data_IF_916673618664
#
_entry.id   IF_916673618664
#
_cell.length_a   1.000
_cell.length_b   1.000
_cell.length_c   1.000
_cell.angle_alpha   90.00
_cell.angle_beta   90.00
_cell.angle_gamma   90.00
#
_symmetry.space_group_name_H-M   'P 1'
#
loop_
_entity.id
_entity.type
_entity.pdbx_description
1 polymer ?
#
# COMPACT_ATOMS: atom_id res chain seq x y z
N UNK A 1 -51.49 -36.97 -27.07
CA UNK A 1 -50.29 -36.91 -27.48
C UNK A 1 -49.80 -35.67 -27.89
N UNK A 2 -48.30 -35.96 -26.77
CA UNK A 2 -46.66 -34.70 -27.12
C UNK A 2 -45.78 -35.92 -26.41
N UNK A 3 -45.53 -36.70 -27.04
CA UNK A 3 -43.93 -37.56 -27.02
C UNK A 3 -43.29 -36.63 -26.74
N UNK A 4 -41.85 -36.59 -26.52
CA UNK A 4 -40.68 -36.26 -26.40
C UNK A 4 -39.81 -37.23 -27.73
N UNK A 5 -39.05 -35.92 -28.39
CA UNK A 5 -39.14 -36.57 -29.39
C UNK A 5 -37.60 -37.25 -29.43
N UNK A 6 -37.25 -38.64 -29.27
CA UNK A 6 -36.03 -39.20 -29.03
C UNK A 6 -34.58 -38.50 -29.92
N UNK A 7 -34.23 -38.10 -29.10
CA UNK A 7 -32.74 -37.64 -29.70
C UNK A 7 -32.19 -35.72 -29.21
N UNK A 8 -33.13 -35.08 -27.91
CA UNK A 8 -33.28 -33.87 -27.58
C UNK A 8 -31.94 -34.02 -26.49
N UNK A 9 -30.75 -33.53 -27.04
CA UNK A 9 -29.95 -33.34 -25.82
C UNK A 9 -28.54 -34.69 -26.35
N UNK A 10 -27.72 -34.05 -26.84
CA UNK A 10 -26.55 -34.95 -27.52
C UNK A 10 -25.76 -33.82 -28.14
N UNK A 11 -25.42 -33.17 -27.93
CA UNK A 11 -23.93 -32.84 -29.62
C UNK A 11 -23.83 -31.22 -29.08
N UNK A 12 -22.67 -31.06 -27.83
CA UNK A 12 -21.36 -29.84 -27.78
C UNK A 12 -20.67 -30.41 -28.74
N UNK A 13 -20.10 -30.07 -30.02
CA UNK A 13 -19.66 -30.39 -31.08
C UNK A 13 -17.79 -30.21 -30.53
N UNK A 14 -17.36 -29.34 -29.48
CA UNK A 14 -15.88 -28.99 -29.04
C UNK A 14 -15.34 -29.77 -28.09
N UNK A 15 -15.47 -30.83 -27.42
CA UNK A 15 -14.95 -32.16 -26.89
C UNK A 15 -14.27 -33.08 -27.27
N UNK A 16 -13.28 -32.65 -28.19
CA UNK A 16 -12.85 -34.75 -28.46
C UNK A 16 -13.08 -35.37 -27.44
N UNK A 17 -13.68 -36.51 -27.48
CA UNK A 17 -13.85 -37.61 -26.37
C UNK A 17 -12.64 -38.82 -26.73
N UNK A 18 -11.93 -38.90 -25.44
CA UNK A 18 -10.92 -40.50 -25.76
C UNK A 18 -9.77 -39.65 -26.66
N UNK A 19 -8.78 -38.66 -25.71
CA UNK A 19 -7.43 -38.51 -25.32
C UNK A 19 -6.87 -39.40 -24.19
N UNK A 20 -7.00 -41.11 -24.51
CA UNK A 20 -6.21 -41.78 -22.77
C UNK A 20 -4.49 -41.23 -23.19
N UNK A 21 -4.37 -40.62 -22.33
CA UNK A 21 -3.02 -40.08 -21.75
C UNK A 21 -2.36 -41.27 -20.87
N UNK A 22 -1.68 -42.14 -21.00
CA UNK A 22 -0.33 -42.85 -20.30
C UNK A 22 -0.08 -41.77 -19.20
N UNK A 23 -0.58 -42.34 -18.05
CA UNK A 23 -0.33 -41.30 -16.74
C UNK A 23 1.39 -41.49 -16.66
N UNK A 24 2.01 -40.43 -17.44
CA UNK A 24 3.80 -40.05 -17.04
C UNK A 24 4.06 -40.17 -15.40
N UNK A 25 4.86 -40.78 -14.96
CA UNK A 25 4.67 -40.53 -13.40
C UNK A 25 5.19 -40.21 -12.48
N UNK A 26 4.85 -38.38 -13.38
CA UNK A 26 4.75 -37.31 -12.70
C UNK A 26 3.56 -36.58 -12.98
N UNK A 27 2.30 -37.12 -13.23
CA UNK A 27 0.64 -36.54 -13.63
C UNK A 27 0.82 -35.87 -14.83
N UNK A 28 -0.36 -34.83 -14.61
CA UNK A 28 -0.87 -33.93 -16.37
C UNK A 28 -0.58 -32.63 -16.43
N UNK A 29 0.81 -32.37 -14.96
CA UNK A 29 1.13 -30.89 -15.26
C UNK A 29 1.90 -30.80 -16.30
N UNK A 30 2.74 -31.78 -16.59
CA UNK A 30 3.50 -31.55 -17.62
C UNK A 30 3.23 -31.75 -19.35
N UNK A 31 2.02 -32.33 -19.28
CA UNK A 31 1.36 -32.77 -20.55
C UNK A 31 0.97 -31.33 -21.30
N UNK A 32 0.08 -30.55 -19.80
CA UNK A 32 -0.74 -29.43 -20.26
C UNK A 32 0.91 -28.07 -20.98
N UNK A 33 2.00 -28.44 -20.73
CA UNK A 33 2.97 -27.72 -20.65
C UNK A 33 3.39 -27.68 -22.48
N UNK A 34 2.83 -28.65 -22.92
CA UNK A 34 3.15 -28.95 -24.97
C UNK A 34 1.81 -28.47 -25.54
N UNK A 35 0.73 -28.29 -25.05
CA UNK A 35 -0.84 -27.74 -25.64
C UNK A 35 -0.77 -26.46 -25.41
N UNK A 36 -0.07 -25.63 -24.16
CA UNK A 36 0.34 -24.16 -24.16
C UNK A 36 1.85 -23.92 -24.96
N UNK A 37 1.99 -24.57 -25.54
CA UNK A 37 3.43 -23.33 -26.12
C UNK A 37 3.28 -22.40 -26.35
N UNK A 38 4.03 -21.13 -25.83
CA UNK A 38 3.81 -19.85 -25.84
C UNK A 38 4.02 -19.44 -26.72
N UNK A 39 2.84 -19.15 -27.65
CA UNK A 39 3.15 -18.64 -28.70
C UNK A 39 3.71 -16.91 -28.31
N UNK A 40 4.57 -16.79 -29.06
CA UNK A 40 5.62 -15.22 -28.68
C UNK A 40 4.59 -14.12 -28.60
N UNK A 41 4.88 -14.04 -27.38
CA UNK A 41 4.24 -13.18 -26.53
C UNK A 41 3.70 -11.69 -27.08
N UNK A 42 2.65 -11.33 -27.58
CA UNK A 42 2.13 -9.92 -27.07
C UNK A 42 2.78 -9.84 -26.09
N UNK A 43 3.74 -9.30 -26.61
CA UNK A 43 4.54 -8.64 -24.95
C UNK A 43 3.79 -7.00 -24.45
N UNK A 44 3.11 -6.96 -23.73
CA UNK A 44 1.78 -5.83 -23.41
C UNK A 44 3.08 -5.08 -23.14
N UNK A 45 3.50 -3.78 -23.85
CA UNK A 45 4.84 -2.93 -22.91
C UNK A 45 4.59 -2.72 -21.22
N UNK A 46 3.16 -2.78 -21.15
CA UNK A 46 2.55 -2.39 -19.86
C UNK A 46 3.32 -3.81 -19.01
N UNK A 47 3.61 -4.67 -19.19
CA UNK A 47 4.45 -6.19 -18.44
C UNK A 47 5.16 -5.42 -18.01
N UNK A 48 6.67 -5.13 -18.61
CA UNK A 48 7.62 -5.37 -18.46
C UNK A 48 8.21 -3.88 -17.70
N UNK A 49 6.85 -2.99 -17.52
CA UNK A 49 7.44 -2.06 -16.46
C UNK A 49 7.32 -2.60 -14.66
N UNK A 50 7.98 -2.16 -14.55
CA UNK A 50 8.02 -2.59 -12.63
C UNK A 50 6.86 -2.12 -12.30
N UNK A 51 5.64 -2.20 -11.65
CA UNK A 51 4.26 -1.79 -11.46
C UNK A 51 4.22 -1.03 -10.43
N UNK A 52 5.02 0.03 -10.69
CA UNK A 52 5.07 0.99 -9.14
C UNK A 52 3.65 1.13 -8.38
N UNK A 53 3.47 0.16 -7.42
CA UNK A 53 2.64 0.52 -6.19
C UNK A 53 2.68 1.28 -5.39
N UNK A 54 2.28 2.65 -6.21
CA UNK A 54 2.15 3.81 -5.09
C UNK A 54 1.89 3.49 -3.51
N UNK A 55 2.36 4.39 -2.31
CA UNK A 55 1.38 4.01 -1.06
C UNK A 55 2.33 5.45 -0.66
N UNK A 56 0.89 5.61 0.70
CA UNK A 56 2.27 6.87 1.86
C UNK A 56 1.78 5.94 2.66
N UNK A 57 3.27 5.61 3.26
CA UNK A 57 3.35 5.27 4.87
C UNK A 57 4.07 6.41 5.66
N UNK A 58 3.71 6.44 6.71
CA UNK A 58 5.06 6.95 7.75
C UNK A 58 4.53 6.38 8.78
N UNK A 59 6.01 7.02 10.21
CA UNK A 59 5.31 6.98 11.60
C UNK A 59 6.08 8.08 12.32
N UNK A 60 5.78 8.31 13.40
CA UNK A 60 5.78 9.58 14.41
C UNK A 60 6.47 8.75 15.17
N UNK A 61 7.50 9.24 16.52
CA UNK A 61 7.68 8.76 17.81
C UNK A 61 7.05 9.99 18.41
N UNK A 62 6.08 10.20 19.60
CA UNK A 62 5.69 11.21 20.66
C UNK A 62 6.32 10.52 22.33
N UNK A 63 5.93 11.16 23.41
CA UNK A 63 6.28 10.61 24.53
C UNK A 63 5.45 9.32 24.93
N UNK A 64 6.49 8.62 25.27
CA UNK A 64 5.50 7.22 25.45
C UNK A 64 5.68 5.77 24.13
N UNK A 65 5.63 6.04 23.19
CA UNK A 65 5.42 5.51 21.97
C UNK A 65 5.62 5.76 20.28
N UNK A 66 4.93 5.21 19.74
CA UNK A 66 4.99 5.57 18.54
C UNK A 66 3.48 5.31 18.35
N UNK A 67 3.32 6.04 16.74
CA UNK A 67 2.30 5.87 15.95
C UNK A 67 2.47 5.80 14.67
N UNK A 68 1.87 4.18 13.56
CA UNK A 68 1.99 4.38 12.57
C UNK A 68 1.31 4.49 11.55
N UNK A 69 1.11 5.07 9.89
CA UNK A 69 -0.01 5.51 9.73
C UNK A 69 0.51 5.34 8.15
N UNK A 70 -1.05 4.75 7.60
CA UNK A 70 -0.67 4.55 6.31
C UNK A 70 -1.95 4.14 5.31
N UNK A 71 -1.76 4.48 4.39
CA UNK A 71 -3.55 4.26 3.09
C UNK A 71 -3.19 3.17 2.98
N UNK A 72 -4.25 3.11 2.14
CA UNK A 72 -5.07 1.29 2.03
C UNK A 72 -5.48 0.95 0.43
N UNK A 73 -4.63 1.51 -0.26
CA UNK A 73 -5.13 1.59 -2.24
C UNK A 73 -3.40 0.75 -2.50
N UNK A 74 -3.65 -0.39 -2.66
CA UNK A 74 -2.84 -0.91 -3.74
C UNK A 74 -3.71 -0.71 -5.63
N UNK A 75 -2.27 -0.41 -6.08
CA UNK A 75 -3.03 -0.63 -7.62
C UNK A 75 -1.90 -1.08 -8.76
N UNK A 76 -2.47 -1.48 -9.74
CA UNK A 76 -1.16 -2.10 -10.86
C UNK A 76 -1.63 -1.23 -11.87
N UNK A 77 -0.65 -0.13 -11.51
CA UNK A 77 -0.40 1.03 -12.35
C UNK A 77 -1.23 2.11 -11.98
N UNK A 78 -2.51 2.38 -12.91
CA UNK A 78 -3.87 3.09 -13.13
C UNK A 78 -4.63 2.45 -12.59
N UNK A 79 -4.82 1.20 -12.41
CA UNK A 79 -6.18 0.53 -12.07
C UNK A 79 -6.05 -0.07 -10.01
N UNK A 80 -6.97 0.24 -10.16
CA UNK A 80 -7.10 -0.05 -7.92
C UNK A 80 -7.48 -1.25 -8.15
N UNK A 81 -6.46 -2.05 -7.95
CA UNK A 81 -6.64 -3.62 -7.73
C UNK A 81 -7.04 -3.69 -5.92
N UNK A 82 -6.67 -3.23 -5.08
CA UNK A 82 -7.37 -3.30 -3.83
C UNK A 82 -7.54 -1.91 -3.19
N UNK A 83 -8.78 -1.33 -2.75
CA UNK A 83 -8.69 -0.17 -2.02
C UNK A 83 -9.07 -0.05 -0.29
N UNK A 84 -8.96 -1.21 0.00
CA UNK A 84 -8.73 -1.53 1.72
C UNK A 84 -7.43 -2.45 2.10
N UNK A 85 -6.02 -2.37 1.49
CA UNK A 85 -5.11 -3.08 2.04
C UNK A 85 -4.59 -2.33 3.49
N UNK A 86 -4.04 -3.50 3.89
CA UNK A 86 -3.05 -3.28 5.04
C UNK A 86 -1.97 -2.96 4.77
N UNK A 87 -1.57 -2.06 5.17
CA UNK A 87 0.36 -1.78 5.06
C UNK A 87 0.71 -1.87 6.51
N UNK A 88 0.35 -2.41 7.49
CA UNK A 88 0.72 -2.07 8.94
C UNK A 88 0.49 -3.26 9.47
N UNK A 89 1.80 -4.17 9.10
CA UNK A 89 2.12 -5.99 9.60
C UNK A 89 2.48 -5.78 10.73
N UNK A 90 2.02 -6.75 11.71
CA UNK A 90 2.58 -7.26 13.18
C UNK A 90 3.80 -7.99 12.80
N UNK A 91 4.55 -7.49 13.61
CA UNK A 91 5.53 -8.36 13.37
C UNK A 91 6.22 -9.66 15.13
N UNK A 92 5.41 -8.42 16.06
CA UNK A 92 5.42 -8.62 17.54
C UNK A 92 4.39 -8.00 17.70
N UNK A 93 4.11 -8.08 19.19
CA UNK A 93 2.94 -7.35 20.19
C UNK A 93 3.05 -5.85 20.06
N UNK A 94 4.33 -5.61 19.84
CA UNK A 94 4.30 -4.13 19.83
C UNK A 94 4.99 -3.42 19.36
N UNK A 95 5.70 -4.22 17.98
CA UNK A 95 6.52 -4.27 16.80
C UNK A 95 5.63 -4.16 15.75
N UNK A 96 5.38 -3.10 14.58
CA UNK A 96 4.98 -2.98 13.52
C UNK A 96 5.94 -2.34 12.59
N UNK A 97 5.43 -2.60 11.29
CA UNK A 97 6.26 -2.47 10.09
C UNK A 97 4.99 -1.63 9.08
N UNK A 98 5.48 -0.77 8.77
CA UNK A 98 4.52 -0.30 7.42
C UNK A 98 5.25 -0.63 6.18
N UNK A 99 4.68 -1.17 4.76
CA UNK A 99 5.51 -1.83 3.51
C UNK A 99 4.56 -0.96 2.55
N UNK A 100 5.89 -0.36 1.86
CA UNK A 100 5.48 0.21 0.85
C UNK A 100 6.87 -0.09 -0.77
N UNK A 101 6.72 -0.21 -1.98
CA UNK A 101 6.98 -1.06 -3.35
C UNK A 101 6.10 -2.45 -3.29
N UNK A 102 6.75 -3.03 -3.79
CA UNK A 102 6.15 -4.64 -3.95
C UNK A 102 5.79 -5.07 -2.91
N UNK A 103 4.57 -5.50 -3.17
CA UNK A 103 3.21 -6.35 -2.19
C UNK A 103 4.06 -7.15 -1.72
N UNK A 104 4.32 -8.70 -2.76
CA UNK A 104 4.52 -9.62 -2.80
C UNK A 104 6.20 -9.70 -1.88
N UNK A 105 6.93 -8.73 -2.07
CA UNK A 105 8.32 -8.54 -1.48
C UNK A 105 7.95 -8.49 -0.22
N UNK A 106 7.65 -7.38 0.06
CA UNK A 106 7.08 -6.47 1.33
C UNK A 106 6.40 -7.80 2.46
N UNK A 107 5.52 -8.57 1.77
CA UNK A 107 4.46 -9.88 2.49
C UNK A 107 5.57 -10.59 3.11
N UNK A 108 6.62 -11.07 1.77
CA UNK A 108 7.47 -12.18 2.01
C UNK A 108 8.23 -11.76 2.50
N UNK A 109 9.17 -10.71 2.91
CA UNK A 109 10.13 -9.64 4.61
C UNK A 109 8.89 -10.08 5.38
N UNK A 110 8.27 -9.25 5.36
CA UNK A 110 7.55 -9.28 7.18
C UNK A 110 7.34 -10.08 7.36
N UNK A 111 6.64 -11.53 7.26
CA UNK A 111 6.42 -13.19 7.28
C UNK A 111 7.62 -13.45 7.83
N UNK A 112 8.51 -13.54 7.06
CA UNK A 112 9.94 -14.06 7.12
C UNK A 112 10.71 -13.18 8.45
N UNK A 113 10.46 -11.85 8.90
CA UNK A 113 10.88 -11.24 9.73
C UNK A 113 9.95 -11.98 11.32
N UNK A 114 8.85 -11.55 11.10
CA UNK A 114 7.87 -12.20 12.39
C UNK A 114 8.59 -13.47 12.77
N UNK A 115 8.28 -14.27 11.93
CA UNK A 115 8.91 -15.87 12.58
C UNK A 115 10.00 -15.54 13.27
N UNK A 116 11.43 -14.88 12.38
CA UNK A 116 12.52 -14.98 13.11
C UNK A 116 12.10 -14.21 14.50
N UNK A 117 11.16 -13.60 14.70
CA UNK A 117 11.45 -12.95 15.67
C UNK A 117 10.62 -13.44 16.87
N UNK A 118 9.33 -14.30 16.89
CA UNK A 118 9.10 -15.41 17.45
C UNK A 118 10.04 -16.08 17.59
N UNK A 119 10.47 -16.75 16.67
CA UNK A 119 11.25 -17.94 17.35
C UNK A 119 12.54 -16.96 18.45
N UNK A 120 13.06 -16.08 18.26
CA UNK A 120 13.79 -15.11 19.51
C UNK A 120 13.21 -14.61 20.83
N UNK A 121 12.21 -14.82 20.20
CA UNK A 121 11.23 -14.38 21.76
C UNK A 121 11.14 -15.46 22.85
N UNK A 122 10.89 -16.27 21.94
CA UNK A 122 10.80 -17.95 22.65
C UNK A 122 11.96 -18.59 23.00
N UNK A 123 13.10 -18.15 22.48
CA UNK A 123 14.54 -18.52 22.98
C UNK A 123 14.85 -18.50 24.16
N UNK A 124 14.77 -17.11 23.92
CA UNK A 124 15.20 -15.46 25.04
C UNK A 124 14.09 -15.63 26.07
N UNK A 125 12.75 -16.49 25.78
CA UNK A 125 11.63 -15.46 27.11
C UNK A 125 11.47 -14.04 27.47
N UNK A 126 12.00 -13.18 26.53
CA UNK A 126 11.72 -11.68 26.82
C UNK A 126 11.42 -11.38 25.50
N UNK A 127 10.87 -10.11 25.85
CA UNK A 127 10.06 -9.11 24.81
C UNK A 127 11.18 -8.91 23.82
N UNK A 128 11.13 -8.73 22.90
CA UNK A 128 12.13 -8.24 21.55
C UNK A 128 12.46 -6.79 21.49
N UNK A 129 13.44 -6.46 21.49
CA UNK A 129 13.72 -4.79 20.81
C UNK A 129 13.31 -4.42 19.99
N UNK A 130 12.73 -2.91 19.33
CA UNK A 130 12.48 -2.67 18.07
C UNK A 130 13.84 -2.80 17.47
N UNK A 131 14.66 -2.15 17.65
CA UNK A 131 16.20 -2.48 17.09
C UNK A 131 16.71 -3.75 16.52
N UNK A 132 16.20 -4.64 17.13
CA UNK A 132 16.49 -6.50 16.83
C UNK A 132 15.73 -6.38 15.50
N UNK A 133 14.27 -6.26 15.51
CA UNK A 133 13.29 -6.25 14.21
C UNK A 133 14.09 -5.14 13.15
N UNK A 134 14.50 -4.19 13.36
CA UNK A 134 15.01 -3.27 12.25
C UNK A 134 16.36 -4.06 11.56
N UNK A 135 17.23 -4.62 12.43
CA UNK A 135 18.44 -5.03 12.36
C UNK A 135 18.33 -6.47 10.91
N UNK A 136 16.72 -7.28 11.53
CA UNK A 136 16.45 -8.40 10.97
C UNK A 136 16.29 -7.64 9.51
N UNK A 137 15.28 -6.56 9.13
CA UNK A 137 15.31 -6.23 7.84
C UNK A 137 15.93 -5.76 7.20
N UNK A 138 17.17 -4.56 8.10
CA UNK A 138 18.50 -4.56 7.12
C UNK A 138 19.03 -5.41 6.36
N UNK A 139 19.67 -6.24 7.37
CA UNK A 139 20.07 -7.69 6.38
C UNK A 139 19.12 -7.91 5.19
N UNK A 140 18.47 -8.78 5.49
CA UNK A 140 16.97 -9.16 4.52
C UNK A 140 17.22 -8.36 3.23
N UNK A 141 16.68 -6.86 3.52
CA UNK A 141 16.45 -5.67 2.54
C UNK A 141 18.14 -5.75 1.87
N UNK A 142 19.23 -5.25 2.75
CA UNK A 142 20.31 -5.31 1.96
C UNK A 142 20.64 -6.80 1.25
N UNK A 143 20.50 -7.93 1.67
CA UNK A 143 20.78 -9.29 0.77
C UNK A 143 20.25 -9.20 -0.46
N UNK A 144 19.26 -8.87 -0.24
CA UNK A 144 18.07 -8.76 -1.80
C UNK A 144 17.96 -7.46 -2.84
N UNK A 145 18.77 -6.70 -2.22
CA UNK A 145 18.20 -5.21 -2.50
C UNK A 145 18.00 -5.07 -4.40
N UNK A 146 18.96 -6.10 -5.41
CA UNK A 146 18.75 -6.25 -6.75
C UNK A 146 17.54 -6.84 -7.42
N UNK A 147 16.85 -7.90 -6.15
CA UNK A 147 16.02 -8.61 -6.64
C UNK A 147 14.08 -8.05 -5.99
N UNK A 148 14.60 -7.14 -5.22
CA UNK A 148 12.84 -6.79 -4.07
C UNK A 148 13.13 -5.66 -4.73
N UNK A 149 11.93 -5.01 -4.75
CA UNK A 149 11.58 -3.29 -4.23
C UNK A 149 10.73 -3.12 -3.18
N UNK A 150 11.81 -3.04 -2.21
CA UNK A 150 11.09 -2.59 -0.72
C UNK A 150 11.09 -1.31 0.43
N UNK A 151 10.78 -0.67 0.53
CA UNK A 151 10.83 0.17 1.38
C UNK A 151 9.59 0.04 2.99
N UNK A 152 10.83 -0.21 3.97
CA UNK A 152 10.45 -0.56 4.99
C UNK A 152 10.27 0.66 5.91
N UNK A 153 9.12 0.60 7.15
CA UNK A 153 9.43 1.46 8.13
C UNK A 153 9.13 0.49 9.11
N UNK A 154 10.40 0.47 9.94
CA UNK A 154 9.82 -0.65 11.45
C UNK A 154 9.40 0.54 12.36
N UNK A 155 8.92 0.59 13.29
CA UNK A 155 8.05 1.31 14.65
C UNK A 155 7.44 0.19 15.43
N UNK A 156 7.83 0.51 16.92
CA UNK A 156 7.65 -0.09 18.05
C UNK A 156 7.98 0.89 19.59
N UNK A 157 7.38 -0.11 20.49
CA UNK A 157 7.83 -0.03 21.75
C UNK A 157 8.36 -0.91 22.28
N UNK A 158 9.54 -0.67 22.70
CA UNK A 158 9.94 -1.51 23.76
C UNK A 158 10.44 -1.10 24.99
N UNK A 159 10.64 -1.93 26.35
CA UNK A 159 10.76 -1.46 27.55
C UNK A 159 11.92 -0.70 27.78
N UNK A 160 12.92 -0.65 26.82
CA UNK A 160 14.67 -0.46 27.10
C UNK A 160 14.55 0.95 26.44
N UNK A 161 14.43 1.03 25.34
CA UNK A 161 14.12 2.38 24.18
C UNK A 161 13.10 3.25 24.77
N UNK A 162 11.87 2.89 24.62
CA UNK A 162 10.51 3.02 24.52
C UNK A 162 10.41 3.23 23.27
N UNK A 163 9.42 3.81 22.90
CA UNK A 163 9.23 4.21 21.34
C UNK A 163 10.44 4.40 20.66
N UNK A 164 10.55 3.49 19.46
CA UNK A 164 11.53 3.91 18.19
C UNK A 164 11.11 4.00 16.97
N UNK A 165 11.42 4.37 15.96
CA UNK A 165 11.24 4.39 14.50
C UNK A 165 12.26 4.54 14.17
N UNK A 166 12.55 3.64 12.92
CA UNK A 166 13.37 3.02 12.02
C UNK A 166 13.31 3.35 10.05
N UNK A 167 13.92 3.80 9.36
CA UNK A 167 13.51 3.80 7.86
C UNK A 167 14.61 3.01 7.41
N UNK A 168 13.76 1.99 6.58
CA UNK A 168 14.43 0.83 5.73
C UNK A 168 14.40 1.31 4.44
N UNK A 169 15.02 2.50 3.63
CA UNK A 169 14.87 2.50 2.33
C UNK A 169 15.21 1.46 1.31
N UNK A 170 14.69 1.16 0.19
CA UNK A 170 15.30 0.07 -1.02
C UNK A 170 16.66 -0.29 -1.12
N UNK A 171 17.84 0.91 -0.54
CA UNK A 171 18.99 0.55 -0.67
C UNK A 171 19.21 -0.09 0.47
N UNK A 172 18.50 -0.84 1.63
CA UNK A 172 18.82 -1.65 2.52
C UNK A 172 19.81 -0.97 3.75
N UNK A 173 20.28 0.75 3.69
CA UNK A 173 20.40 1.66 5.08
C UNK A 173 19.35 1.68 6.26
N UNK A 174 19.87 1.63 7.69
CA UNK A 174 19.04 1.71 8.06
C UNK A 174 18.98 2.73 8.94
N UNK A 175 18.12 3.97 9.37
CA UNK A 175 18.27 5.23 9.78
C UNK A 175 17.36 4.83 11.08
N UNK A 176 17.43 5.04 12.50
CA UNK A 176 16.84 5.68 13.66
C UNK A 176 16.72 7.09 13.51
N UNK A 177 15.07 7.66 13.45
CA UNK A 177 14.37 8.79 13.60
C UNK A 177 13.20 8.98 14.37
N UNK A 178 13.43 10.59 14.18
CA UNK A 178 11.98 11.15 15.72
C UNK A 178 10.44 10.54 14.50
N UNK A 179 10.77 10.56 13.48
CA UNK A 179 9.81 10.19 12.42
C UNK A 179 9.92 9.75 10.95
N UNK A 180 9.82 8.92 10.21
CA UNK A 180 9.90 8.07 9.41
C UNK A 180 8.86 8.35 8.31
N UNK A 181 8.56 8.62 6.87
CA UNK A 181 7.99 9.27 5.78
C UNK A 181 8.60 7.80 4.68
N UNK A 182 7.42 7.31 3.62
CA UNK A 182 8.03 6.34 2.98
C UNK A 182 7.36 5.79 1.91
N UNK A 183 6.96 5.41 0.60
CA UNK A 183 6.24 5.58 -0.39
C UNK A 183 6.22 6.78 -1.35
N UNK A 184 5.57 6.48 -2.48
CA UNK A 184 5.14 7.05 -3.41
C UNK A 184 5.03 8.62 -2.67
N UNK A 185 3.76 8.78 -2.02
CA UNK A 185 3.29 9.71 -1.44
C UNK A 185 4.44 10.59 -0.29
N UNK A 186 5.20 10.27 0.14
CA UNK A 186 6.12 10.51 0.76
C UNK A 186 6.89 12.23 0.43
N UNK A 187 7.06 12.07 -0.70
CA UNK A 187 7.08 13.27 -1.21
C UNK A 187 6.40 14.57 -0.80
N UNK A 188 5.43 14.30 -1.05
CA UNK A 188 4.29 15.55 -0.43
C UNK A 188 4.38 15.75 0.62
N UNK A 189 4.64 14.93 1.78
CA UNK A 189 4.86 15.19 3.27
C UNK A 189 6.07 15.67 3.75
N UNK A 190 7.55 15.46 3.24
CA UNK A 190 8.26 16.31 3.66
C UNK A 190 8.29 17.91 3.92
N UNK A 191 7.87 18.76 2.93
CA UNK A 191 7.29 20.39 3.19
C UNK A 191 6.22 20.09 4.09
N UNK A 192 4.99 19.19 4.20
CA UNK A 192 4.16 19.04 5.35
C UNK A 192 4.44 18.87 6.80
N UNK A 193 5.64 18.38 6.64
CA UNK A 193 6.29 17.97 8.36
C UNK A 193 7.16 19.30 8.59
N UNK A 194 7.82 20.02 7.86
CA UNK A 194 8.99 20.89 7.98
C UNK A 194 8.02 21.77 8.38
N UNK A 195 6.93 22.15 7.89
CA UNK A 195 5.72 23.46 8.33
C UNK A 195 5.16 23.26 9.70
N UNK A 196 4.26 21.93 9.59
CA UNK A 196 3.02 21.27 10.52
C UNK A 196 4.09 20.35 11.66
N UNK A 197 4.90 20.00 11.72
CA UNK A 197 5.09 19.26 12.73
C UNK A 197 5.69 19.89 13.82
N UNK A 198 5.44 19.37 14.84
CA UNK A 198 6.14 19.67 16.15
C UNK A 198 7.02 18.57 16.74
N UNK A 199 7.70 19.24 17.87
CA UNK A 199 8.21 17.63 18.60
C UNK A 199 7.46 17.76 19.77
N UNK A 200 7.50 16.48 20.33
CA UNK A 200 6.89 16.45 21.74
C UNK A 200 5.25 16.67 22.01
N UNK A 201 4.85 16.51 21.00
CA UNK A 201 3.17 16.33 20.41
C UNK A 201 2.52 14.73 22.01
N UNK A 202 1.62 15.33 21.98
CA UNK A 202 0.79 14.25 22.62
C UNK A 202 0.39 12.62 21.94
N UNK A 203 -0.23 11.81 22.44
CA UNK A 203 -0.71 10.72 21.76
C UNK A 203 -1.95 10.90 20.72
N UNK A 204 -3.05 11.67 20.81
CA UNK A 204 -4.02 12.08 20.10
C UNK A 204 -3.68 13.03 19.34
N UNK A 205 -2.74 13.53 19.64
CA UNK A 205 -2.17 14.71 18.89
C UNK A 205 -1.58 14.03 17.24
N UNK A 206 -0.40 13.30 18.16
CA UNK A 206 0.50 12.68 16.84
C UNK A 206 -0.75 11.73 16.46
N UNK A 207 -1.86 10.61 16.54
CA UNK A 207 -2.51 10.27 15.75
C UNK A 207 -3.38 11.58 14.68
N UNK A 208 -4.20 12.19 15.18
CA UNK A 208 -4.68 13.54 14.68
C UNK A 208 -3.46 13.94 13.35
N UNK A 209 -2.45 14.19 13.91
CA UNK A 209 -1.19 14.67 12.74
C UNK A 209 -1.15 13.97 11.70
N UNK A 210 -0.89 12.48 12.37
CA UNK A 210 -0.74 11.37 11.10
C UNK A 210 -1.70 11.29 10.03
N UNK A 211 -3.06 11.44 10.73
CA UNK A 211 -4.52 10.82 9.72
C UNK A 211 -4.09 12.56 8.86
N UNK A 212 -4.18 13.83 9.22
CA UNK A 212 -4.10 14.69 8.88
C UNK A 212 -2.71 14.48 7.72
N UNK A 213 -1.86 14.14 7.78
CA UNK A 213 -0.66 14.12 7.05
C UNK A 213 -1.01 13.43 5.84
N UNK A 214 -1.32 11.53 6.19
CA UNK A 214 -1.90 10.66 5.01
C UNK A 214 -3.04 11.40 4.00
N UNK A 215 -3.52 12.31 4.77
CA UNK A 215 -5.09 12.99 3.97
C UNK A 215 -4.52 13.91 2.86
N UNK A 216 -3.52 14.86 3.53
CA UNK A 216 -2.89 16.17 2.14
C UNK A 216 -1.94 14.90 1.24
N UNK A 217 -1.11 14.06 1.60
CA UNK A 217 -0.59 13.30 0.84
C UNK A 217 -1.41 12.60 -0.42
N UNK A 218 -1.84 11.76 0.04
CA UNK A 218 -2.63 10.54 -1.06
C UNK A 218 -4.36 11.67 -1.62
N UNK A 219 -4.21 13.13 -1.45
CA UNK A 219 -5.00 13.88 -2.14
C UNK A 219 -4.42 14.35 -3.23
N UNK A 220 -3.13 14.20 -3.27
CA UNK A 220 -1.81 14.76 -4.18
C UNK A 220 -1.99 13.59 -5.23
N UNK A 221 -1.24 12.38 -4.48
CA UNK A 221 -0.68 11.25 -4.78
C UNK A 221 -1.60 10.20 -5.48
N UNK A 222 -1.89 10.45 -6.65
CA UNK A 222 -2.63 9.14 -7.64
C UNK A 222 -2.94 7.70 -7.21
N UNK A 223 -1.07 7.51 -6.88
CA UNK A 223 -1.07 6.01 -6.77
C UNK A 223 -1.57 5.47 -4.70
N UNK A 224 -1.44 6.77 -4.37
CA UNK A 224 -2.23 6.93 -2.60
C UNK A 224 -3.35 6.55 -2.48
N UNK A 225 -4.56 6.20 -1.63
CA UNK A 225 -5.72 6.35 -1.61
C UNK A 225 -6.27 5.59 -0.66
N UNK A 226 -7.95 6.07 -0.31
CA UNK A 226 -8.93 4.79 0.31
C UNK A 226 -9.18 5.51 1.96
N UNK A 227 -8.83 4.32 2.54
CA UNK A 227 -8.70 4.34 4.07
C UNK A 227 -7.18 5.01 4.44
N UNK A 228 -7.16 5.54 5.84
CA UNK A 228 -6.34 5.90 6.33
C UNK A 228 -6.39 4.97 7.65
N UNK A 229 -5.09 3.92 7.76
CA UNK A 229 -5.17 3.15 8.92
C UNK A 229 -4.03 3.67 9.93
N UNK A 230 -4.16 3.93 11.02
CA UNK A 230 -3.09 4.13 12.06
C UNK A 230 -3.32 3.17 12.64
N UNK A 231 -2.08 2.86 13.99
CA UNK A 231 -1.70 2.11 14.85
C UNK A 231 -0.86 3.19 16.07
N UNK A 232 -1.45 2.96 17.11
CA UNK A 232 -0.74 3.37 18.33
C UNK A 232 -0.06 2.74 19.38
N UNK A 233 1.21 2.46 19.52
CA UNK A 233 1.89 1.18 20.00
C UNK A 233 2.86 2.05 20.99
N UNK A 234 2.31 1.90 22.33
CA UNK A 234 3.14 2.13 23.61
C UNK A 234 2.77 1.07 24.68
N UNK A 235 3.45 1.42 26.11
CA UNK A 235 3.42 0.16 27.03
C UNK A 235 1.73 -0.28 27.16
N UNK A 236 0.92 0.11 26.81
CA UNK A 236 -0.58 -0.77 27.08
C UNK A 236 -0.32 -1.82 25.73
N UNK A 237 -2.12 -1.57 25.42
CA UNK A 237 -2.53 -2.73 24.42
C UNK A 237 -2.24 -2.11 23.02
N UNK A 238 -2.46 -2.30 22.11
CA UNK A 238 -2.18 -1.49 20.06
C UNK A 238 -3.33 -0.93 20.81
N UNK A 239 -3.68 0.42 19.88
CA UNK A 239 -4.63 0.81 19.79
C UNK A 239 -4.64 0.98 17.95
N UNK A 240 -5.61 0.61 17.25
CA UNK A 240 -5.99 0.52 16.28
C UNK A 240 -7.48 1.47 15.75
N UNK A 241 -7.30 2.10 14.72
CA UNK A 241 -8.17 3.28 14.14
C UNK A 241 -8.00 3.22 12.30
N UNK A 242 -9.14 3.19 12.08
CA UNK A 242 -9.46 3.16 10.56
C UNK A 242 -10.42 4.56 10.17
N UNK A 243 -9.94 5.13 9.41
CA UNK A 243 -10.75 6.28 8.93
C UNK A 243 -11.59 6.03 7.49
N UNK A 244 -12.37 6.32 7.27
CA UNK A 244 -13.23 5.38 5.68
C UNK A 244 -12.88 7.55 5.16
N UNK A 245 -12.38 7.44 3.73
CA UNK A 245 -12.11 8.63 3.00
C UNK A 245 -13.74 9.73 3.42
N UNK A 246 -14.73 8.91 3.64
CA UNK A 246 -15.59 9.96 3.50
C UNK A 246 -15.86 11.37 4.83
N UNK A 247 -15.06 10.52 5.30
CA UNK A 247 -14.81 11.30 6.64
C UNK A 247 -13.26 11.69 7.26
N UNK A 248 -12.38 11.73 5.87
CA UNK A 248 -10.93 12.28 6.01
C UNK A 248 -10.53 13.65 6.65
N UNK A 249 -9.97 13.80 7.46
CA UNK A 249 -9.48 15.11 8.00
C UNK A 249 -9.37 16.15 6.43
N UNK A 250 -8.47 15.94 5.36
CA UNK A 250 -8.67 17.04 4.52
C UNK A 250 -9.00 15.68 2.95
N UNK A 251 -9.57 15.98 2.23
CA UNK A 251 -9.82 16.35 1.07
C UNK A 251 -10.12 17.35 -0.21
N UNK A 252 -9.43 17.53 -1.21
CA UNK A 252 -9.45 18.74 -2.10
C UNK A 252 -10.42 19.03 -2.71
N UNK A 253 -11.42 18.09 -2.72
CA UNK A 253 -13.27 17.56 -2.84
C UNK A 253 -13.85 18.93 -2.15
N UNK A 254 -13.53 18.87 -0.90
CA UNK A 254 -13.71 19.93 0.45
C UNK A 254 -13.60 21.50 0.83
N UNK A 255 -12.29 20.93 0.12
CA UNK A 255 -11.43 22.54 -0.09
C UNK A 255 -12.05 23.62 -0.57
N UNK A 256 -12.33 24.68 0.06
CA UNK A 256 -13.00 25.53 -0.33
C UNK A 256 -11.77 26.38 -1.22
N UNK A 257 -10.73 26.67 -1.34
CA UNK A 257 -10.23 26.73 -2.08
C UNK A 257 -10.36 26.61 -3.71
N UNK A 258 -10.96 25.30 -3.61
CA UNK A 258 -11.08 24.23 -5.48
C UNK A 258 -11.84 24.32 -5.27
N UNK A 259 -13.28 25.08 -4.95
CA UNK A 259 -14.95 25.44 -5.37
C UNK A 259 -15.03 25.78 -6.46
N UNK A 260 -14.38 27.11 -6.86
CA UNK A 260 -14.41 27.44 -8.34
C UNK A 260 -13.38 27.34 -9.05
N UNK A 261 -14.22 26.87 -10.39
CA UNK A 261 -13.82 25.97 -11.39
C UNK A 261 -12.78 27.23 -11.98
N UNK A 262 -11.56 26.68 -12.47
CA UNK A 262 -10.83 27.63 -13.23
C UNK A 262 -11.23 28.22 -14.82
N UNK A 263 -10.94 28.77 -14.88
CA UNK A 263 -11.94 29.61 -16.67
C UNK A 263 -11.16 29.40 -17.19
N UNK A 264 -11.52 28.09 -18.11
CA UNK A 264 -10.49 27.06 -19.33
C UNK A 264 -11.44 27.46 -20.38
N UNK A 265 -12.40 27.65 -20.26
CA UNK A 265 -13.78 27.71 -21.55
C UNK A 265 -15.16 29.00 -21.00
N UNK A 266 -13.90 30.10 -21.54
CA UNK A 266 -14.52 31.63 -21.49
C UNK A 266 -15.83 31.54 -22.99
N UNK A 267 -16.76 31.84 -22.56
CA UNK A 267 -18.06 32.49 -24.14
C UNK A 267 -17.13 32.71 -25.28
N UNK A 268 -17.16 32.60 -26.53
CA UNK A 268 -17.13 34.01 -27.45
C UNK A 268 -17.58 34.99 -27.05
N UNK A 269 -16.58 36.18 -26.98
CA UNK A 269 -16.79 37.16 -26.70
C UNK A 269 -16.57 38.49 -27.57
N UNK A 270 -16.34 39.47 -27.75
CA UNK A 270 -16.17 40.55 -28.31
C UNK A 270 -14.79 41.63 -27.42
N UNK A 271 -14.66 40.98 -26.56
CA UNK A 271 -13.87 41.76 -25.58
C UNK A 271 -12.87 40.80 -24.73
N UNK A 272 -11.58 41.82 -23.94
CA UNK A 272 -10.50 40.72 -23.25
C UNK A 272 -10.69 40.38 -22.32
N UNK A 273 -12.15 40.76 -21.71
CA UNK A 273 -12.35 40.64 -20.65
C UNK A 273 -12.75 39.02 -20.12
N UNK A 274 -12.24 38.76 -19.38
CA UNK A 274 -11.95 37.13 -19.10
C UNK A 274 -13.74 37.39 -17.98
N UNK A 275 -14.40 36.52 -18.02
CA UNK A 275 -15.38 35.93 -17.48
C UNK A 275 -15.73 34.73 -16.82
N UNK A 276 -16.68 33.97 -16.79
CA UNK A 276 -16.81 32.55 -16.47
C UNK A 276 -16.77 31.47 -17.46
N UNK A 277 -17.13 30.41 -17.20
CA UNK A 277 -16.98 29.22 -18.40
C UNK A 277 -18.45 29.56 -18.51
N UNK A 278 -18.76 29.01 -20.07
CA UNK A 278 -19.40 28.75 -20.62
C UNK A 278 -20.64 27.46 -19.97
N UNK A 279 -21.65 27.60 -19.24
CA UNK A 279 -22.14 26.36 -18.72
C UNK A 279 -23.12 25.65 -19.56
N UNK A 280 -23.56 26.38 -20.63
CA UNK A 280 -24.74 26.26 -21.26
C UNK A 280 -24.50 26.68 -22.91
N UNK A 281 -24.71 25.74 -23.98
CA UNK A 281 -24.94 26.04 -25.02
C UNK A 281 -26.27 27.09 -25.52
N UNK A 282 -25.50 28.30 -25.98
CA UNK A 282 -26.53 29.04 -27.22
C UNK A 282 -27.12 28.84 -27.91
N UNK A 283 -28.15 28.08 -28.10
CA UNK A 283 -29.15 27.53 -29.27
C UNK A 283 -28.99 29.09 -29.92
N UNK A 284 -28.42 29.10 -30.94
CA UNK A 284 -28.41 30.04 -32.46
C UNK A 284 -29.86 29.34 -33.10
#
# INVERSE_FOLDING_TARGET
MIKRPEGALLHEPSCPMEIKHELTFNGPAQSAKKLFEPEAAVLDPQLNEAVSLGTTIMAVAFKGGVVLAADSRTSTGTYVVNRASNKLTKLAEKIYCCRSGSAADTQALAEQTANYLESYEIDTSKPVNVTTAANIFKKLCYMNKWNISAGIIVAGYDPLNGGSVYSIPSGGSCVKLDYALGGSGSIFLYSFFDANYKTGMSKEECVCFCQRAVAHAYSRDGSSGGLIRTIALHQGEPEDMTIPWTKTPYCMEKDPKYRDLAVQNPPFSSSAKITVNQSRSERI
#
